data_IF_321901748850
#
_entry.id   IF_321901748850
#
_cell.length_a   1.000
_cell.length_b   1.000
_cell.length_c   1.000
_cell.angle_alpha   90.00
_cell.angle_beta   90.00
_cell.angle_gamma   90.00
#
_symmetry.space_group_name_H-M   'P 1'
#
loop_
_entity.id
_entity.type
_entity.pdbx_description
1 polymer ?
#
# COMPACT_ATOMS: atom_id res chain seq x y z
N UNK A 1 51.51 27.85 60.85
CA UNK A 1 51.13 28.10 61.75
C UNK A 1 49.23 27.78 61.72
N UNK A 2 49.04 26.87 62.17
CA UNK A 2 47.74 26.25 62.75
C UNK A 2 47.42 25.30 61.65
N UNK A 3 47.15 24.21 62.26
CA UNK A 3 45.83 22.51 61.75
C UNK A 3 44.21 23.08 62.47
N UNK A 4 43.32 22.74 61.53
CA UNK A 4 41.96 21.76 61.76
C UNK A 4 41.74 21.38 60.99
N UNK A 5 41.33 19.64 60.68
CA UNK A 5 40.88 18.97 61.88
C UNK A 5 39.00 19.09 61.92
N UNK A 6 38.44 18.80 61.00
CA UNK A 6 36.47 18.90 61.25
C UNK A 6 36.16 17.49 60.38
N UNK A 7 35.85 16.20 61.33
CA UNK A 7 34.56 15.21 61.42
C UNK A 7 33.59 15.10 61.25
N UNK A 8 33.12 14.67 60.08
CA UNK A 8 31.48 14.34 59.86
C UNK A 8 30.37 14.65 58.77
N UNK A 9 29.54 13.74 58.27
CA UNK A 9 28.68 12.78 59.18
C UNK A 9 28.37 11.71 57.68
N UNK A 10 27.87 10.89 58.13
CA UNK A 10 27.06 9.94 56.97
C UNK A 10 25.85 9.77 57.04
N UNK A 11 25.03 10.40 55.92
CA UNK A 11 23.73 10.07 55.47
C UNK A 11 23.32 9.16 54.69
N UNK A 12 22.94 8.11 54.99
CA UNK A 12 21.76 6.95 54.50
C UNK A 12 20.82 7.72 53.73
N UNK A 13 20.92 7.40 52.87
CA UNK A 13 20.02 7.52 51.42
C UNK A 13 19.39 5.91 51.51
N UNK A 14 17.88 5.68 51.89
CA UNK A 14 16.72 4.91 52.16
C UNK A 14 16.92 4.80 50.48
N UNK A 15 17.48 3.75 49.68
CA UNK A 15 16.70 3.20 48.19
C UNK A 15 15.49 2.52 48.87
N UNK A 16 13.60 3.22 48.32
CA UNK A 16 12.89 2.93 48.29
C UNK A 16 12.61 1.68 47.42
N UNK A 17 12.31 0.23 46.63
CA UNK A 17 12.65 -0.10 45.97
C UNK A 17 11.14 -0.31 45.26
N UNK A 18 10.84 0.20 44.22
CA UNK A 18 9.88 0.43 43.70
C UNK A 18 9.95 -0.89 42.57
N UNK A 19 9.40 -1.67 42.97
CA UNK A 19 8.89 -3.18 42.17
C UNK A 19 8.30 -2.40 40.91
N UNK A 20 8.63 -2.66 39.71
CA UNK A 20 8.13 -2.65 38.50
C UNK A 20 6.62 -3.72 38.44
N UNK A 21 5.72 -3.16 38.73
CA UNK A 21 4.70 -3.77 38.68
C UNK A 21 4.60 -4.33 36.92
N UNK A 22 4.86 -5.91 36.75
CA UNK A 22 5.04 -6.33 35.81
C UNK A 22 3.49 -5.83 34.27
N UNK A 23 3.12 -5.43 33.53
CA UNK A 23 2.44 -5.35 33.11
C UNK A 23 1.32 -6.76 32.99
N UNK A 24 0.42 -6.74 33.38
CA UNK A 24 -0.50 -8.00 33.12
C UNK A 24 -0.05 -8.72 31.66
N UNK A 25 -0.16 -9.64 31.92
CA UNK A 25 0.22 -10.18 30.58
C UNK A 25 -1.13 -10.53 30.03
N UNK A 26 -1.29 -10.09 28.85
CA UNK A 26 -2.55 -9.39 28.19
C UNK A 26 -2.44 -11.14 27.45
N UNK A 27 -4.27 -11.15 28.00
CA UNK A 27 -4.46 -12.92 27.58
C UNK A 27 -4.99 -12.53 26.08
N UNK A 28 -4.67 -13.18 25.21
CA UNK A 28 -4.86 -13.69 24.43
C UNK A 28 -6.37 -13.87 24.42
N UNK A 29 -7.22 -13.21 24.06
CA UNK A 29 -8.53 -13.64 24.38
C UNK A 29 -8.54 -15.26 23.35
N UNK A 30 -8.89 -16.57 23.55
CA UNK A 30 -9.66 -17.58 22.91
C UNK A 30 -10.63 -16.48 22.12
N UNK A 31 -10.05 -16.70 21.04
CA UNK A 31 -10.75 -16.69 19.64
C UNK A 31 -12.22 -17.42 19.61
N UNK A 32 -13.25 -17.59 20.05
CA UNK A 32 -14.21 -18.78 19.63
C UNK A 32 -14.58 -18.34 18.60
N UNK A 33 -14.33 -19.59 17.18
CA UNK A 33 -15.31 -19.28 16.11
C UNK A 33 -16.83 -19.17 16.26
N UNK A 34 -17.27 -17.97 15.40
CA UNK A 34 -18.23 -17.56 15.64
C UNK A 34 -19.11 -18.33 14.76
N UNK A 35 -20.08 -18.68 14.72
CA UNK A 35 -21.20 -19.45 14.09
C UNK A 35 -22.43 -18.76 14.06
N UNK A 36 -22.96 -17.97 13.05
CA UNK A 36 -24.06 -17.67 12.79
C UNK A 36 -25.08 -18.36 13.02
N UNK A 37 -25.95 -17.68 13.89
CA UNK A 37 -27.67 -17.97 13.25
C UNK A 37 -27.93 -18.14 12.21
N UNK A 38 -28.69 -18.90 11.63
CA UNK A 38 -29.24 -19.19 9.94
C UNK A 38 -28.61 -19.71 9.33
N UNK A 39 -27.95 -20.81 9.59
CA UNK A 39 -27.12 -21.53 8.21
C UNK A 39 -28.28 -21.95 7.06
N UNK A 40 -29.36 -22.26 7.54
CA UNK A 40 -30.05 -23.14 6.46
C UNK A 40 -30.75 -21.94 5.19
N UNK A 41 -30.87 -21.02 6.02
CA UNK A 41 -31.44 -19.52 4.71
C UNK A 41 -30.24 -19.31 4.08
N UNK A 42 -29.11 -18.87 4.85
CA UNK A 42 -27.34 -18.76 3.97
C UNK A 42 -27.35 -19.41 2.95
N UNK A 43 -27.67 -21.06 3.20
CA UNK A 43 -27.00 -21.95 2.43
C UNK A 43 -28.28 -21.54 1.24
N UNK A 44 -29.13 -21.40 1.36
CA UNK A 44 -30.45 -21.74 -0.06
C UNK A 44 -30.25 -20.28 -0.51
N UNK A 45 -29.29 -19.12 0.00
CA UNK A 45 -29.17 -17.77 -0.82
C UNK A 45 -27.70 -17.86 -1.20
N UNK A 46 -26.84 -18.36 -1.09
CA UNK A 46 -25.42 -18.82 -1.56
C UNK A 46 -25.60 -19.83 -2.80
N UNK A 47 -26.88 -20.84 -3.07
CA UNK A 47 -26.97 -21.54 -3.65
C UNK A 47 -27.90 -20.83 -4.89
N UNK A 48 -28.44 -20.10 -4.64
CA UNK A 48 -29.25 -19.09 -5.58
C UNK A 48 -28.00 -17.79 -6.34
N UNK A 49 -27.47 -17.55 -5.61
CA UNK A 49 -26.42 -16.69 -5.99
C UNK A 49 -25.50 -17.06 -6.88
N UNK A 50 -24.75 -18.38 -6.34
CA UNK A 50 -23.91 -19.37 -7.52
C UNK A 50 -24.26 -19.46 -8.57
N UNK A 51 -25.98 -20.11 -8.48
CA UNK A 51 -26.90 -20.15 -10.16
C UNK A 51 -26.63 -19.02 -11.34
N UNK A 52 -27.21 -17.97 -10.37
CA UNK A 52 -27.34 -16.41 -10.81
C UNK A 52 -25.69 -15.92 -11.90
N UNK A 53 -24.72 -16.10 -10.56
CA UNK A 53 -22.87 -15.77 -11.05
C UNK A 53 -23.06 -16.79 -12.37
N UNK A 54 -23.17 -18.07 -12.51
CA UNK A 54 -22.61 -18.97 -13.33
C UNK A 54 -23.52 -18.52 -14.73
N UNK A 55 -25.18 -18.10 -14.71
CA UNK A 55 -25.78 -17.55 -15.83
C UNK A 55 -25.36 -16.53 -16.25
N UNK A 56 -24.61 -15.59 -15.75
CA UNK A 56 -23.84 -13.57 -16.25
C UNK A 56 -23.10 -14.07 -17.45
N UNK A 57 -23.45 -13.60 -18.25
CA UNK A 57 -23.12 -13.01 -19.71
C UNK A 57 -22.16 -12.27 -19.94
N UNK A 58 -21.99 -10.93 -19.02
CA UNK A 58 -21.07 -10.07 -19.43
C UNK A 58 -20.38 -9.50 -18.31
N UNK A 59 -19.64 -8.38 -17.98
CA UNK A 59 -18.85 -7.64 -16.78
C UNK A 59 -19.31 -6.91 -16.64
N UNK A 60 -20.56 -6.32 -16.47
CA UNK A 60 -21.44 -5.22 -15.85
C UNK A 60 -21.90 -5.98 -14.61
N UNK A 61 -21.97 -5.19 -13.41
CA UNK A 61 -22.79 -5.68 -12.20
C UNK A 61 -24.80 -5.20 -12.80
N UNK A 62 -24.55 -4.92 -13.84
CA UNK A 62 -26.38 -4.42 -14.06
C UNK A 62 -26.97 -4.81 -14.57
N UNK A 63 -28.49 -4.75 -14.56
CA UNK A 63 -29.53 -5.34 -15.20
C UNK A 63 -29.46 -6.56 -14.23
N UNK A 64 -30.13 -7.66 -14.91
CA UNK A 64 -29.98 -9.27 -14.22
C UNK A 64 -28.80 -9.73 -13.76
N UNK A 65 -27.64 -8.86 -14.17
CA UNK A 65 -26.33 -9.67 -13.21
C UNK A 65 -26.68 -9.20 -11.86
N UNK A 66 -27.25 -8.26 -11.61
CA UNK A 66 -27.17 -7.35 -9.93
C UNK A 66 -27.86 -8.48 -8.93
N UNK A 67 -29.06 -9.51 -9.61
CA UNK A 67 -29.66 -10.18 -8.09
C UNK A 67 -28.67 -10.88 -7.46
N UNK A 68 -27.60 -11.23 -7.88
CA UNK A 68 -26.84 -12.44 -7.74
C UNK A 68 -26.01 -11.95 -6.47
N UNK A 69 -25.13 -10.45 -6.69
CA UNK A 69 -25.11 -9.52 -5.80
C UNK A 69 -25.94 -9.18 -4.54
N UNK A 70 -26.98 -8.76 -5.10
CA UNK A 70 -27.75 -8.40 -4.13
C UNK A 70 -28.28 -9.53 -3.01
N UNK A 71 -28.20 -10.83 -3.05
CA UNK A 71 -28.46 -11.59 -2.72
C UNK A 71 -27.32 -11.74 -1.31
N UNK A 72 -25.94 -11.74 -2.13
CA UNK A 72 -24.90 -11.92 -1.39
C UNK A 72 -24.92 -10.10 -0.08
N UNK A 73 -24.88 -9.46 -0.95
CA UNK A 73 -25.23 -8.41 -0.03
C UNK A 73 -26.23 -8.68 1.06
N UNK A 74 -27.03 -9.24 1.04
CA UNK A 74 -28.30 -9.23 2.06
C UNK A 74 -27.62 -10.12 2.86
N UNK A 75 -27.11 -11.61 2.56
CA UNK A 75 -26.34 -11.79 3.40
C UNK A 75 -25.41 -11.83 4.69
N UNK A 76 -24.66 -10.68 4.05
CA UNK A 76 -23.18 -9.96 4.69
C UNK A 76 -24.14 -8.84 5.65
N UNK A 77 -25.05 -8.40 5.08
CA UNK A 77 -26.19 -7.57 6.41
C UNK A 77 -26.79 -8.14 7.40
N UNK A 78 -27.53 -9.87 6.99
CA UNK A 78 -27.43 -10.48 8.14
C UNK A 78 -26.70 -11.24 9.10
N UNK A 79 -25.92 -11.22 8.69
CA UNK A 79 -24.34 -11.78 9.43
C UNK A 79 -23.48 -10.20 10.08
N UNK A 80 -23.80 -9.32 9.58
CA UNK A 80 -23.03 -8.36 10.91
C UNK A 80 -24.68 -7.63 11.53
N UNK A 81 -25.69 -7.67 11.02
CA UNK A 81 -26.60 -7.88 11.99
C UNK A 81 -26.67 -8.78 13.54
N UNK A 82 -26.00 -10.09 12.87
CA UNK A 82 -25.88 -10.87 13.90
C UNK A 82 -24.62 -11.13 14.84
N UNK A 83 -23.88 -10.31 14.10
CA UNK A 83 -22.76 -9.97 14.70
C UNK A 83 -22.91 -8.89 15.94
N UNK A 84 -23.99 -7.47 15.74
CA UNK A 84 -24.49 -6.43 16.04
C UNK A 84 -23.25 -5.38 16.30
N UNK A 85 -23.81 -4.44 16.43
CA UNK A 85 -23.16 -3.38 16.23
C UNK A 85 -21.72 -3.01 17.29
N UNK A 86 -21.98 -3.31 18.47
CA UNK A 86 -20.64 -3.38 19.36
C UNK A 86 -20.11 -4.64 18.93
N UNK A 87 -19.97 -5.59 18.22
CA UNK A 87 -18.88 -6.55 17.83
C UNK A 87 -18.14 -6.21 16.29
N UNK A 88 -18.45 -4.71 15.66
CA UNK A 88 -18.47 -4.66 13.78
C UNK A 88 -16.91 -4.96 13.67
N UNK A 89 -15.96 -4.40 14.50
CA UNK A 89 -14.30 -4.87 14.72
C UNK A 89 -14.60 -6.49 14.05
N UNK A 90 -15.30 -7.34 14.45
CA UNK A 90 -14.96 -8.70 14.04
C UNK A 90 -15.55 -8.85 12.85
N UNK A 91 -16.15 -7.79 12.05
CA UNK A 91 -16.88 -8.08 10.34
C UNK A 91 -15.62 -8.70 9.79
N UNK A 92 -14.66 -8.82 9.46
CA UNK A 92 -13.80 -9.78 8.77
C UNK A 92 -13.85 -11.29 9.12
N UNK A 93 -14.55 -11.85 10.12
CA UNK A 93 -15.15 -12.66 10.40
C UNK A 93 -16.21 -13.85 10.02
N UNK A 94 -17.03 -12.08 8.73
CA UNK A 94 -17.51 -13.00 8.07
C UNK A 94 -17.65 -13.19 6.37
N UNK A 95 -16.34 -12.70 5.56
CA UNK A 95 -16.18 -13.24 4.49
C UNK A 95 -15.33 -14.97 4.84
N UNK A 96 -14.70 -15.23 5.57
CA UNK A 96 -14.60 -16.87 5.57
C UNK A 96 -15.76 -17.72 5.72
N UNK A 97 -16.68 -17.17 6.28
CA UNK A 97 -18.41 -17.75 6.20
C UNK A 97 -18.86 -17.51 4.80
N UNK A 98 -18.64 -16.72 3.56
CA UNK A 98 -19.47 -16.39 2.63
C UNK A 98 -18.31 -17.45 2.04
N UNK A 99 -17.59 -17.22 1.98
CA UNK A 99 -16.42 -18.56 1.38
C UNK A 99 -16.89 -19.70 1.58
N UNK A 100 -16.92 -19.81 2.33
CA UNK A 100 -16.92 -21.43 2.58
C UNK A 100 -18.14 -21.93 2.07
N UNK A 101 -19.49 -20.80 1.81
CA UNK A 101 -20.36 -21.31 1.11
C UNK A 101 -20.13 -21.10 -0.37
N UNK A 102 -18.98 -20.75 -1.08
CA UNK A 102 -18.51 -20.86 -2.65
C UNK A 102 -18.82 -19.79 -2.98
N UNK A 103 -18.79 -18.36 -2.39
CA UNK A 103 -18.99 -17.39 -2.44
C UNK A 103 -17.47 -16.90 -2.76
N UNK A 104 -17.15 -15.20 -3.80
CA UNK A 104 -16.29 -14.95 -3.74
C UNK A 104 -16.07 -13.27 -3.22
N UNK A 105 -15.49 -12.97 -1.59
CA UNK A 105 -15.87 -11.84 -1.28
C UNK A 105 -14.72 -11.09 -0.63
N UNK A 106 -14.58 -9.73 -0.47
CA UNK A 106 -13.96 -9.54 0.69
C UNK A 106 -14.03 -8.59 1.64
N UNK A 107 -13.44 -8.35 2.80
CA UNK A 107 -14.55 -7.83 3.86
C UNK A 107 -13.28 -6.55 4.33
N UNK A 108 -13.32 -5.34 4.07
CA UNK A 108 -12.97 -3.86 4.58
C UNK A 108 -13.50 -3.75 5.60
N UNK A 109 -12.56 -2.89 6.58
CA UNK A 109 -13.19 -1.78 7.24
C UNK A 109 -12.02 -0.91 8.06
N UNK A 110 -12.58 0.41 8.29
CA UNK A 110 -11.71 1.07 9.36
C UNK A 110 -11.47 0.74 10.86
N UNK A 111 -10.73 0.11 11.03
CA UNK A 111 -10.27 -0.03 12.91
C UNK A 111 -10.69 0.88 13.46
N UNK A 112 -10.35 2.44 13.24
CA UNK A 112 -10.83 3.97 14.17
C UNK A 112 -12.35 4.02 14.36
N UNK A 113 -13.07 3.34 13.22
CA UNK A 113 -14.67 3.45 12.87
C UNK A 113 -15.33 2.46 12.42
N UNK A 114 -15.08 1.45 13.24
CA UNK A 114 -15.43 -0.19 12.86
C UNK A 114 -16.97 -0.15 12.43
N UNK A 115 -17.86 0.97 12.74
CA UNK A 115 -19.16 0.80 12.31
C UNK A 115 -19.68 0.47 10.55
N UNK A 116 -18.30 1.55 10.02
CA UNK A 116 -18.80 1.31 8.45
C UNK A 116 -18.10 0.19 8.02
N UNK A 117 -18.86 -0.77 7.26
CA UNK A 117 -18.32 -2.07 6.97
C UNK A 117 -18.45 -1.80 5.39
N UNK A 118 -17.02 -2.33 4.98
CA UNK A 118 -17.46 -2.94 2.98
C UNK A 118 -17.52 -4.45 2.98
N UNK A 119 -18.34 -4.93 2.37
CA UNK A 119 -18.37 -5.91 1.91
C UNK A 119 -18.21 -6.02 0.73
N UNK A 120 -16.76 -6.20 -0.82
CA UNK A 120 -16.90 -6.81 -2.31
C UNK A 120 -17.19 -7.79 -2.39
N UNK A 121 -18.32 -8.10 -3.09
CA UNK A 121 -18.66 -9.17 -4.01
C UNK A 121 -18.27 -9.44 -5.43
N UNK A 122 -17.62 -10.54 -5.75
CA UNK A 122 -17.01 -10.55 -7.04
C UNK A 122 -17.89 -11.90 -7.54
N UNK A 123 -17.99 -11.91 -8.92
CA UNK A 123 -18.24 -12.82 -9.45
C UNK A 123 -17.43 -14.12 -9.71
N UNK A 124 -17.41 -15.25 -8.82
CA UNK A 124 -16.77 -16.44 -8.62
C UNK A 124 -16.12 -16.91 -10.30
N UNK A 125 -17.38 -17.10 -11.00
CA UNK A 125 -17.63 -17.43 -12.62
C UNK A 125 -16.64 -16.63 -13.88
N UNK A 126 -16.55 -15.17 -13.02
CA UNK A 126 -15.87 -13.99 -14.02
C UNK A 126 -15.03 -13.38 -13.40
N UNK A 127 -13.93 -13.84 -13.37
CA UNK A 127 -12.76 -13.13 -12.41
C UNK A 127 -12.87 -11.51 -13.33
N UNK A 128 -12.91 -11.11 -14.46
CA UNK A 128 -12.66 -9.54 -14.83
C UNK A 128 -13.98 -9.10 -14.81
N UNK A 129 -14.87 -9.58 -14.34
CA UNK A 129 -16.40 -8.76 -14.38
C UNK A 129 -16.06 -7.60 -13.32
N UNK A 130 -16.76 -6.68 -13.53
CA UNK A 130 -17.06 -5.77 -12.36
C UNK A 130 -17.89 -6.41 -10.85
N UNK A 131 -16.95 -5.84 -9.79
CA UNK A 131 -17.65 -6.10 -8.69
C UNK A 131 -18.73 -4.90 -7.87
N UNK A 132 -19.35 -5.66 -6.87
CA UNK A 132 -20.07 -4.40 -6.35
C UNK A 132 -19.73 -4.72 -4.69
N UNK A 133 -19.40 -3.51 -4.38
CA UNK A 133 -19.20 -3.11 -3.25
C UNK A 133 -20.24 -2.53 -2.00
N UNK A 134 -20.82 -3.46 -1.02
CA UNK A 134 -22.18 -3.20 -0.11
C UNK A 134 -21.46 -2.56 1.29
N UNK A 135 -21.71 -1.36 1.31
CA UNK A 135 -21.56 -0.13 2.51
C UNK A 135 -22.66 -0.24 3.25
N UNK A 136 -22.24 -0.90 4.80
CA UNK A 136 -22.62 -1.07 5.69
C UNK A 136 -22.34 0.16 6.49
N UNK A 137 -23.45 0.83 7.54
CA UNK A 137 -23.41 1.46 8.45
C UNK A 137 -24.78 1.36 9.09
N UNK A 138 -24.94 2.14 10.59
CA UNK A 138 -25.38 2.02 11.37
C UNK A 138 -25.65 3.84 11.82
N UNK A 139 -27.08 3.64 11.76
CA UNK A 139 -28.17 5.13 11.92
C UNK A 139 -28.78 4.46 13.22
N UNK A 140 -28.51 5.17 13.83
CA UNK A 140 -29.10 4.34 15.47
C UNK A 140 -28.69 2.71 15.45
N UNK A 141 -30.17 2.42 15.72
CA UNK A 141 -30.04 0.82 15.73
C UNK A 141 -30.29 0.00 14.17
N UNK A 142 -30.37 1.00 13.33
CA UNK A 142 -30.94 0.26 11.89
C UNK A 142 -29.57 0.46 11.07
N UNK A 143 -29.30 -0.98 10.66
CA UNK A 143 -28.37 -1.36 10.38
C UNK A 143 -28.80 -0.75 8.36
N UNK A 144 -27.93 -0.15 8.38
CA UNK A 144 -28.39 0.63 6.35
C UNK A 144 -27.46 -0.32 5.24
N UNK A 145 -27.89 -0.29 4.69
CA UNK A 145 -27.06 -0.77 3.24
C UNK A 145 -26.82 -0.18 2.08
N UNK A 146 -26.04 0.09 1.21
CA UNK A 146 -26.45 0.42 -0.25
C UNK A 146 -24.84 -0.13 -0.92
N UNK A 147 -25.17 -0.24 -2.37
CA UNK A 147 -24.03 -0.57 -3.27
C UNK A 147 -23.73 0.16 -4.29
N UNK A 148 -22.37 -0.19 -4.73
CA UNK A 148 -21.97 0.68 -5.86
C UNK A 148 -20.75 -0.45 -6.45
N UNK A 149 -20.90 -0.19 -8.09
CA UNK A 149 -20.05 -0.90 -8.82
C UNK A 149 -18.56 -0.41 -8.57
N UNK A 150 -17.53 -1.61 -8.46
CA UNK A 150 -16.08 -1.57 -9.23
C UNK A 150 -15.25 -1.85 -9.93
N UNK A 151 -14.99 -1.90 -10.74
CA UNK A 151 -14.05 -2.09 -11.37
C UNK A 151 -13.17 -3.06 -11.58
N UNK A 152 -12.95 -3.95 -10.29
CA UNK A 152 -12.72 -5.09 -9.90
C UNK A 152 -12.70 -5.11 -8.43
N UNK A 153 -12.27 -4.47 -8.00
CA UNK A 153 -12.71 -4.71 -5.93
C UNK A 153 -11.82 -5.24 -5.38
N UNK A 154 -10.76 -5.44 -6.18
CA UNK A 154 -9.58 -6.90 -5.29
C UNK A 154 -9.07 -6.07 -4.25
N UNK A 155 -8.72 -6.86 -2.89
CA UNK A 155 -8.01 -6.01 -1.81
C UNK A 155 -8.44 -4.65 -1.53
N UNK A 156 -9.58 -4.55 -1.11
CA UNK A 156 -10.08 -2.95 -0.81
C UNK A 156 -9.36 -2.59 0.20
N UNK A 157 -8.90 -1.27 0.71
CA UNK A 157 -8.43 -0.79 1.81
C UNK A 157 -9.49 0.67 1.95
N UNK A 158 -10.17 0.76 2.84
CA UNK A 158 -10.71 1.62 3.31
C UNK A 158 -10.06 2.55 4.80
N UNK A 159 -11.27 3.74 3.96
CA UNK A 159 -11.30 4.74 5.85
C UNK A 159 -12.42 5.47 5.34
N UNK A 160 -12.90 6.00 6.93
CA UNK A 160 -13.89 6.83 7.22
C UNK A 160 -13.39 7.48 7.84
N UNK A 161 -14.09 8.93 7.65
CA UNK A 161 -13.42 10.41 8.27
C UNK A 161 -14.98 11.28 8.43
N UNK A 162 -14.75 11.99 10.36
CA UNK A 162 -15.94 12.64 10.15
C UNK A 162 -14.82 13.88 9.71
N UNK A 163 -15.81 15.13 8.66
CA UNK A 163 -15.49 15.72 7.82
C UNK A 163 -16.07 17.21 8.65
N UNK A 164 -16.23 16.84 9.86
CA UNK A 164 -16.47 18.29 10.45
C UNK A 164 -17.79 19.14 10.07
N UNK A 165 -18.61 18.59 9.13
CA UNK A 165 -19.72 19.35 7.88
C UNK A 165 -21.35 18.38 8.09
N UNK A 166 -21.91 19.51 8.33
CA UNK A 166 -23.38 18.99 8.66
C UNK A 166 -23.64 18.34 7.48
N UNK A 167 -23.40 19.01 6.01
CA UNK A 167 -24.04 18.59 4.91
C UNK A 167 -23.27 17.23 4.04
N UNK A 168 -22.86 17.07 4.82
CA UNK A 168 -21.83 15.49 4.08
C UNK A 168 -20.99 15.13 6.03
N UNK A 169 -21.76 14.55 6.55
CA UNK A 169 -20.94 14.30 7.80
C UNK A 169 -19.86 13.08 8.08
N UNK A 170 -19.99 12.64 7.13
CA UNK A 170 -18.92 11.46 7.06
C UNK A 170 -18.36 11.35 5.40
N UNK A 171 -17.10 11.34 4.94
CA UNK A 171 -16.57 10.71 4.06
C UNK A 171 -15.72 9.23 4.03
N UNK A 172 -16.33 8.66 3.08
CA UNK A 172 -15.25 7.06 2.98
C UNK A 172 -14.87 7.06 1.76
N UNK A 173 -13.60 6.73 2.06
CA UNK A 173 -12.65 6.29 0.44
C UNK A 173 -12.36 4.81 0.51
N UNK A 174 -12.50 4.67 -0.85
CA UNK A 174 -11.82 3.08 -1.00
C UNK A 174 -10.62 2.95 -1.91
N UNK A 175 -10.10 2.39 -1.66
CA UNK A 175 -8.58 2.06 -2.88
C UNK A 175 -8.88 0.34 -2.77
N UNK A 176 -9.17 0.12 -3.90
CA UNK A 176 -9.16 -1.39 -4.79
C UNK A 176 -8.03 -1.45 -5.62
N UNK A 177 -8.04 -2.38 -6.19
CA UNK A 177 -7.32 -3.69 -7.27
C UNK A 177 -8.42 -3.59 -8.30
N UNK A 178 -8.27 -3.61 -9.53
CA UNK A 178 -8.79 -3.97 -10.51
C UNK A 178 -8.11 -5.21 -11.04
N UNK A 179 -8.92 -6.03 -11.21
CA UNK A 179 -8.64 -7.04 -11.54
C UNK A 179 -8.03 -7.20 -13.06
N UNK A 180 -7.53 -6.20 -13.61
CA UNK A 180 -6.96 -6.40 -15.21
C UNK A 180 -5.23 -7.07 -14.93
N UNK A 181 -5.04 -6.68 -16.21
CA UNK A 181 -3.65 -7.17 -16.20
C UNK A 181 -2.59 -6.43 -15.94
N UNK A 182 -2.78 -5.05 -15.84
CA UNK A 182 -2.27 -3.72 -15.18
C UNK A 182 -1.91 -3.54 -14.14
N UNK A 183 -3.20 -4.43 -13.20
CA UNK A 183 -3.05 -4.24 -11.37
C UNK A 183 -3.52 -2.70 -11.11
N UNK A 184 -3.92 -2.16 -12.38
CA UNK A 184 -4.23 -0.92 -11.84
C UNK A 184 -5.04 -0.40 -10.70
N UNK A 185 -4.64 0.63 -9.95
CA UNK A 185 -5.48 1.11 -8.37
C UNK A 185 -6.64 2.34 -8.85
N UNK A 186 -7.96 1.14 -8.28
CA UNK A 186 -9.51 2.18 -8.32
C UNK A 186 -9.29 3.19 -7.43
N UNK A 187 -9.81 3.99 -7.03
CA UNK A 187 -10.27 5.50 -6.20
C UNK A 187 -11.71 5.19 -6.16
N UNK A 188 -12.81 4.86 -5.28
CA UNK A 188 -13.52 5.28 -4.80
C UNK A 188 -13.90 6.58 -3.72
N UNK A 189 -14.98 7.57 -3.50
CA UNK A 189 -15.50 8.86 -2.47
C UNK A 189 -16.52 8.62 -2.24
N UNK A 190 -17.23 8.46 -1.23
CA UNK A 190 -18.78 8.94 -0.67
C UNK A 190 -18.64 9.86 0.09
N UNK A 191 -19.83 10.51 -0.17
CA UNK A 191 -19.88 11.69 0.97
C UNK A 191 -21.59 11.08 1.51
N UNK A 192 -21.49 10.43 3.12
CA UNK A 192 -22.96 10.58 3.57
C UNK A 192 -23.89 11.53 3.56
N UNK A 193 -25.59 11.36 2.71
CA UNK A 193 -25.97 12.54 3.18
C UNK A 193 -26.00 13.02 4.70
N UNK A 194 -26.49 14.10 4.52
CA UNK A 194 -26.82 15.18 6.13
C UNK A 194 -28.08 14.27 6.61
N UNK A 195 -28.99 13.64 6.41
CA UNK A 195 -29.70 12.62 7.13
C UNK A 195 -29.36 11.54 7.75
N UNK A 196 -27.95 11.16 6.97
CA UNK A 196 -27.26 10.06 6.97
C UNK A 196 -28.07 8.68 6.34
N UNK A 197 -29.12 8.91 5.32
CA UNK A 197 -29.38 7.36 4.38
C UNK A 197 -28.82 6.90 3.87
N UNK A 198 -28.32 7.90 3.40
CA UNK A 198 -27.43 7.13 1.77
C UNK A 198 -26.15 7.77 1.63
N UNK A 199 -25.10 7.39 0.97
CA UNK A 199 -23.98 7.64 0.40
C UNK A 199 -23.97 8.61 -1.01
N UNK A 200 -23.30 9.70 -1.42
CA UNK A 200 -23.44 10.41 -2.72
C UNK A 200 -21.92 10.10 -3.34
N UNK A 201 -21.81 9.09 -4.11
CA UNK A 201 -20.41 9.07 -4.93
C UNK A 201 -20.15 10.58 -5.26
N UNK A 202 -18.89 10.77 -5.07
CA UNK A 202 -18.75 11.96 -5.46
C UNK A 202 -17.48 11.95 -5.98
N UNK A 203 -15.91 10.61 -6.13
CA UNK A 203 -15.33 10.38 -7.18
C UNK A 203 -15.58 8.53 -7.18
N UNK A 204 -15.05 8.46 -8.73
CA UNK A 204 -14.86 6.67 -9.34
C UNK A 204 -13.89 6.89 -10.44
N UNK A 205 -13.78 5.82 -10.33
CA UNK A 205 -12.55 5.24 -11.61
C UNK A 205 -13.08 6.53 -12.39
N UNK A 206 -12.27 6.85 -13.53
CA UNK A 206 -11.89 7.59 -14.71
C UNK A 206 -12.45 9.60 -14.01
N UNK A 207 -13.29 9.61 -12.69
CA UNK A 207 -13.09 11.04 -12.15
C UNK A 207 -12.68 10.93 -10.70
N UNK A 208 -12.02 10.16 -10.65
CA UNK A 208 -10.38 10.67 -9.50
C UNK A 208 -9.50 10.45 -9.86
N UNK A 209 -8.42 10.59 -8.55
CA UNK A 209 -7.11 10.86 -8.19
C UNK A 209 -6.57 9.74 -9.72
N UNK A 210 -5.37 9.59 -10.38
CA UNK A 210 -5.11 8.76 -11.15
C UNK A 210 -3.71 8.13 -10.30
N UNK A 211 -4.29 7.32 -9.94
CA UNK A 211 -3.04 6.47 -8.41
C UNK A 211 -2.01 5.21 -9.41
N UNK A 212 -1.59 6.22 -10.63
CA UNK A 212 -0.96 5.14 -11.09
C UNK A 212 -1.02 3.52 -11.46
N UNK A 213 0.24 3.15 -12.46
CA UNK A 213 0.15 1.93 -12.35
C UNK A 213 0.90 0.66 -12.01
N UNK A 214 0.89 -0.34 -11.41
CA UNK A 214 1.58 -1.61 -11.10
C UNK A 214 2.40 -0.74 -9.42
N UNK A 215 1.24 -0.37 -8.75
CA UNK A 215 1.78 0.75 -7.34
C UNK A 215 0.76 0.19 -6.30
N UNK A 216 1.11 0.74 -5.10
CA UNK A 216 0.56 0.29 -3.72
C UNK A 216 -0.27 1.64 -3.22
N UNK A 217 -1.25 2.13 -3.00
CA UNK A 217 -1.97 3.18 -1.81
C UNK A 217 -2.02 2.90 -0.54
N UNK A 218 -1.68 3.98 0.21
CA UNK A 218 -2.17 3.62 1.44
C UNK A 218 -2.76 5.06 1.98
N UNK A 219 -3.70 4.83 3.30
CA UNK A 219 -4.26 6.25 4.22
C UNK A 219 -3.23 6.69 5.24
N UNK A 220 -3.07 8.14 5.17
CA UNK A 220 -2.37 7.98 5.94
C UNK A 220 -2.78 9.65 6.50
N UNK A 221 -3.12 10.12 7.87
CA UNK A 221 -2.99 11.49 8.43
C UNK A 221 -1.65 12.23 8.66
N UNK A 222 -1.10 12.70 7.62
CA UNK A 222 0.48 13.09 7.81
C UNK A 222 0.68 14.47 8.28
N UNK A 223 -0.69 15.05 8.38
CA UNK A 223 -0.65 16.40 9.33
C UNK A 223 -0.76 16.82 10.56
N UNK A 224 -1.38 15.20 11.54
CA UNK A 224 -2.31 15.02 12.71
C UNK A 224 -3.63 15.89 12.65
N UNK A 225 -4.27 16.02 11.42
CA UNK A 225 -5.61 16.87 11.55
C UNK A 225 -7.07 16.22 11.60
N UNK A 226 -6.67 14.94 11.59
CA UNK A 226 -7.88 13.62 11.32
C UNK A 226 -8.15 12.96 10.49
N UNK A 227 -7.90 14.01 9.33
CA UNK A 227 -8.27 13.57 8.24
C UNK A 227 -7.31 13.11 7.58
N UNK A 228 -7.45 12.09 6.16
CA UNK A 228 -6.52 10.95 5.67
C UNK A 228 -6.24 12.02 4.96
N UNK A 229 -4.71 11.65 4.02
CA UNK A 229 -3.96 12.32 3.02
C UNK A 229 -4.43 10.83 2.20
N UNK A 230 -3.81 10.91 1.03
CA UNK A 230 -4.34 9.36 0.39
C UNK A 230 -2.73 9.51 -0.62
N UNK A 231 -1.81 8.61 0.02
CA UNK A 231 -0.34 8.07 -0.74
C UNK A 231 -0.21 7.15 -1.52
N UNK A 232 -0.10 7.48 -2.91
CA UNK A 232 0.47 6.09 -3.70
C UNK A 232 1.78 6.16 -3.85
N UNK A 233 2.00 4.79 -4.28
CA UNK A 233 3.34 4.62 -5.23
C UNK A 233 3.52 4.02 -6.20
N UNK A 234 3.93 4.55 -7.10
CA UNK A 234 3.53 3.95 -8.57
C UNK A 234 5.25 3.69 -9.17
N UNK A 235 5.58 2.92 -10.32
CA UNK A 235 6.22 3.08 -10.75
C UNK A 235 6.49 4.53 -11.74
N UNK A 236 7.74 5.19 -11.72
CA UNK A 236 8.28 6.44 -12.42
C UNK A 236 8.71 5.74 -14.43
N UNK A 237 8.31 7.01 -15.08
CA UNK A 237 9.08 6.69 -16.02
C UNK A 237 10.92 6.42 -16.25
N UNK A 238 11.39 5.64 -16.48
CA UNK A 238 12.89 5.35 -16.41
C UNK A 238 13.60 6.55 -17.67
N UNK A 239 14.59 6.92 -16.95
CA UNK A 239 15.48 7.85 -17.64
C UNK A 239 15.75 7.17 -18.79
N UNK A 240 15.83 7.63 -20.07
CA UNK A 240 16.32 7.33 -21.57
C UNK A 240 17.50 6.52 -21.41
N UNK A 241 18.41 7.36 -20.95
CA UNK A 241 19.96 7.14 -20.34
C UNK A 241 20.09 5.19 -19.82
N UNK A 242 18.68 4.73 -19.42
CA UNK A 242 18.68 3.05 -18.80
C UNK A 242 17.97 2.20 -19.26
N UNK A 243 18.69 1.19 -19.22
CA UNK A 243 17.91 -0.02 -19.85
C UNK A 243 17.33 -0.70 -18.37
N UNK A 244 15.90 -1.04 -18.13
CA UNK A 244 15.96 -1.88 -17.36
C UNK A 244 15.12 -3.07 -17.78
N UNK A 245 15.56 -4.46 -17.29
CA UNK A 245 14.97 -5.33 -16.95
C UNK A 245 13.42 -5.30 -16.33
N UNK A 246 12.10 -6.09 -16.96
CA UNK A 246 10.58 -6.35 -16.33
C UNK A 246 11.12 -6.12 -14.79
N UNK A 247 11.92 -6.87 -13.81
CA UNK A 247 11.89 -7.16 -12.65
C UNK A 247 13.42 -6.35 -11.85
N UNK A 248 13.74 -5.81 -12.65
CA UNK A 248 14.93 -4.62 -12.08
C UNK A 248 13.86 -3.58 -11.06
N UNK A 249 14.75 -3.16 -10.22
CA UNK A 249 15.26 -1.64 -9.35
C UNK A 249 14.22 -0.64 -10.41
N UNK A 250 13.45 -0.08 -10.15
CA UNK A 250 12.66 1.33 -10.98
C UNK A 250 13.05 2.44 -10.50
N UNK A 251 12.70 3.37 -10.61
CA UNK A 251 12.72 5.03 -9.70
C UNK A 251 10.85 4.73 -9.49
N UNK A 252 10.56 5.16 -8.73
CA UNK A 252 9.22 4.82 -7.73
C UNK A 252 9.03 6.28 -7.58
N UNK A 253 7.72 6.78 -8.11
CA UNK A 253 6.55 8.05 -7.86
C UNK A 253 5.95 7.99 -6.77
N UNK A 254 6.17 8.51 -5.71
CA UNK A 254 5.07 8.86 -4.54
C UNK A 254 4.35 9.97 -4.65
N UNK A 255 2.78 9.74 -4.48
CA UNK A 255 2.06 10.93 -4.94
C UNK A 255 1.34 10.88 -3.56
N UNK A 256 1.33 12.27 -2.97
CA UNK A 256 0.35 12.59 -1.61
C UNK A 256 -0.96 13.06 -2.38
N UNK A 257 -1.73 13.03 -2.51
CA UNK A 257 -3.13 13.29 -2.22
C UNK A 257 -4.38 14.42 -1.25
N UNK A 258 -4.88 15.43 -1.17
CA UNK A 258 -5.37 15.85 0.01
C UNK A 258 -6.95 16.30 -0.52
N UNK A 259 -7.51 15.95 0.47
CA UNK A 259 -9.21 16.35 0.53
C UNK A 259 -8.91 17.30 -0.20
N UNK A 260 -10.19 18.18 -1.14
CA UNK A 260 -10.59 19.15 -1.35
C UNK A 260 -12.10 19.39 -1.16
N UNK A 261 -12.76 20.08 -1.96
CA UNK A 261 -14.03 20.45 -1.66
C UNK A 261 -14.91 19.45 -3.01
N UNK A 262 -14.11 19.10 -3.99
CA UNK A 262 -14.60 18.67 -5.43
C UNK A 262 -14.06 17.15 -5.02
N UNK A 263 -13.17 17.09 -3.37
CA UNK A 263 -12.61 15.73 -3.43
C UNK A 263 -10.95 15.22 -3.39
N UNK A 264 -10.33 14.24 -3.53
CA UNK A 264 -9.21 14.44 -3.25
C UNK A 264 -8.22 14.66 -4.64
N UNK A 265 -7.37 15.53 -4.39
CA UNK A 265 -6.70 16.18 -5.21
C UNK A 265 -5.23 16.04 -5.27
N UNK A 266 -4.34 15.79 -6.61
CA UNK A 266 -3.04 16.08 -6.20
C UNK A 266 -2.59 17.14 -5.64
N UNK A 267 -1.55 17.11 -4.37
CA UNK A 267 -0.97 17.94 -3.41
C UNK A 267 0.51 17.82 -3.75
N UNK A 268 1.06 16.61 -3.75
CA UNK A 268 2.68 16.68 -3.82
C UNK A 268 3.11 15.67 -4.70
N UNK A 269 4.01 15.45 -5.48
CA UNK A 269 4.50 14.22 -6.58
C UNK A 269 6.12 14.40 -6.20
N UNK A 270 6.48 13.21 -5.91
CA UNK A 270 8.13 13.33 -5.81
C UNK A 270 8.48 11.65 -6.16
N UNK A 271 9.91 11.74 -6.53
CA UNK A 271 10.78 10.69 -6.49
C UNK A 271 11.14 9.99 -5.42
N UNK A 272 10.74 8.47 -5.15
CA UNK A 272 11.31 8.08 -3.73
C UNK A 272 12.59 7.95 -3.72
N UNK A 273 13.91 8.63 -2.76
CA UNK A 273 14.56 8.38 -2.80
C UNK A 273 15.02 6.75 -2.46
N UNK A 274 15.51 6.03 -3.55
CA UNK A 274 15.75 4.52 -3.46
C UNK A 274 17.29 4.38 -3.83
N UNK A 275 17.82 3.20 -3.64
CA UNK A 275 19.24 2.81 -4.70
C UNK A 275 19.31 3.13 -5.93
N UNK A 276 18.40 2.88 -6.84
CA UNK A 276 18.73 3.25 -8.50
C UNK A 276 18.10 4.61 -9.11
N UNK A 277 17.36 5.07 -7.94
CA UNK A 277 17.15 6.45 -8.11
C UNK A 277 18.37 7.82 -7.60
N UNK A 278 18.98 7.47 -6.49
CA UNK A 278 20.09 8.03 -6.18
C UNK A 278 21.26 7.65 -7.01
N UNK A 279 21.31 6.52 -8.01
CA UNK A 279 22.85 6.25 -8.97
C UNK A 279 22.25 7.00 -10.33
N UNK A 280 20.54 6.98 -10.97
CA UNK A 280 19.97 7.92 -11.56
C UNK A 280 20.03 9.31 -11.30
N UNK A 281 20.31 9.80 -10.22
CA UNK A 281 20.93 11.09 -9.79
C UNK A 281 21.98 11.51 -10.23
N UNK A 282 22.83 10.52 -9.23
CA UNK A 282 24.18 10.72 -9.55
C UNK A 282 24.92 10.73 -10.93
N UNK A 283 24.34 9.70 -11.95
CA UNK A 283 25.17 10.09 -13.49
C UNK A 283 24.22 11.17 -13.99
N UNK A 284 22.89 11.46 -13.51
CA UNK A 284 22.36 13.22 -14.29
C UNK A 284 23.32 13.86 -13.95
N UNK A 285 23.61 14.12 -12.54
CA UNK A 285 24.41 15.57 -12.00
C UNK A 285 26.24 15.04 -12.78
N UNK A 286 26.56 14.23 -12.68
CA UNK A 286 28.13 14.20 -13.58
C UNK A 286 27.89 14.49 -14.66
N UNK A 287 26.79 13.97 -15.86
CA UNK A 287 26.39 15.01 -17.24
C UNK A 287 26.49 16.40 -17.25
N UNK A 288 25.70 16.64 -16.16
CA UNK A 288 25.30 18.57 -16.36
C UNK A 288 26.47 18.86 -15.47
N UNK A 289 27.68 18.54 -15.73
CA UNK A 289 28.76 18.89 -14.87
C UNK A 289 28.60 19.48 -13.82
N UNK A 290 27.84 18.75 -12.60
CA UNK A 290 27.64 19.38 -11.48
C UNK A 290 28.62 18.52 -10.06
N UNK A 291 29.60 18.00 -10.15
CA UNK A 291 30.50 17.36 -9.58
C UNK A 291 30.37 17.39 -7.90
N UNK A 292 30.21 19.14 -7.45
CA UNK A 292 29.60 19.43 -6.28
C UNK A 292 28.50 18.56 -5.63
N UNK A 293 27.47 18.35 -6.57
CA UNK A 293 26.27 18.14 -6.05
C UNK A 293 26.45 16.40 -6.37
N UNK A 294 27.20 15.86 -7.45
CA UNK A 294 26.84 14.42 -7.60
C UNK A 294 28.14 14.25 -6.15
N UNK A 295 28.94 14.86 -5.92
CA UNK A 295 29.83 13.98 -4.80
C UNK A 295 28.68 14.19 -3.15
N UNK A 296 27.83 14.65 -3.00
CA UNK A 296 26.68 14.92 -1.74
C UNK A 296 26.26 13.08 -2.21
N UNK A 297 25.81 12.54 -2.83
CA UNK A 297 25.04 11.05 -3.54
C UNK A 297 26.44 10.12 -3.01
N UNK A 298 27.40 10.14 -2.82
CA UNK A 298 28.91 9.05 -2.45
C UNK A 298 28.53 9.14 -0.45
N UNK A 299 29.44 8.14 -0.07
CA UNK A 299 29.86 8.45 1.01
C UNK A 299 31.00 8.82 0.95
N UNK A 300 32.07 8.12 0.55
CA UNK A 300 33.04 9.12 -0.21
C UNK A 300 33.33 9.91 -1.38
N UNK A 301 33.09 11.62 -1.33
CA UNK A 301 32.94 12.33 -2.26
C UNK A 301 34.21 12.24 -3.19
N UNK A 302 35.25 11.68 -3.06
CA UNK A 302 36.37 11.68 -3.59
C UNK A 302 36.24 10.68 -5.15
N UNK A 303 35.18 9.73 -4.79
CA UNK A 303 35.33 8.85 -5.67
C UNK A 303 34.42 9.40 -7.25
N UNK A 304 34.14 10.99 -6.97
CA UNK A 304 33.82 11.81 -8.46
C UNK A 304 34.96 11.52 -9.28
N UNK A 305 35.45 11.67 -8.80
CA UNK A 305 36.72 12.31 -10.16
C UNK A 305 37.03 10.58 -10.77
N UNK A 306 36.89 9.71 -9.69
CA UNK A 306 36.87 8.07 -10.24
C UNK A 306 35.63 7.76 -11.29
N UNK A 307 34.57 8.07 -11.38
CA UNK A 307 33.44 8.19 -12.00
C UNK A 307 33.76 8.91 -13.19
N UNK A 308 34.50 10.23 -13.32
CA UNK A 308 34.66 10.73 -14.58
C UNK A 308 35.76 10.47 -15.36
N UNK A 309 37.03 9.87 -14.45
CA UNK A 309 37.55 9.13 -15.35
C UNK A 309 37.87 8.06 -16.12
N UNK A 310 36.83 7.23 -15.49
CA UNK A 310 35.63 6.05 -15.75
C UNK A 310 35.23 6.42 -16.92
N UNK A 311 34.65 7.70 -17.21
CA UNK A 311 33.68 8.10 -18.36
C UNK A 311 32.40 7.94 -18.08
N UNK A 312 31.89 7.89 -17.21
CA UNK A 312 30.29 8.31 -16.35
C UNK A 312 29.92 9.01 -16.97
N UNK A 313 30.30 10.16 -17.24
CA UNK A 313 29.62 11.57 -17.60
C UNK A 313 29.38 11.57 -19.22
N UNK A 314 30.81 10.34 -20.06
CA UNK A 314 30.28 10.54 -21.62
C UNK A 314 29.42 9.76 -21.90
N UNK A 315 29.17 9.61 -23.11
CA UNK A 315 27.72 9.37 -24.03
C UNK A 315 26.63 10.37 -24.02
N UNK A 316 25.87 9.86 -25.15
CA UNK A 316 24.54 10.28 -25.59
C UNK A 316 23.97 8.84 -26.40
N UNK A 317 23.47 8.39 -25.77
CA UNK A 317 22.47 6.97 -26.55
C UNK A 317 21.78 6.94 -25.00
N UNK A 318 20.73 5.94 -25.89
CA UNK A 318 18.90 5.63 -24.84
C UNK A 318 19.93 3.73 -24.74
N UNK A 319 19.82 3.42 -23.23
CA UNK A 319 20.37 2.50 -22.85
C UNK A 319 21.73 2.46 -22.64
N UNK A 320 22.59 3.37 -22.48
CA UNK A 320 24.23 3.58 -22.13
C UNK A 320 24.17 2.74 -21.00
N UNK A 321 23.03 2.85 -19.32
CA UNK A 321 23.27 1.66 -18.48
C UNK A 321 22.15 0.64 -18.84
N UNK A 322 22.30 -0.58 -18.26
CA UNK A 322 21.43 -1.18 -18.23
C UNK A 322 21.99 -2.45 -16.93
N UNK A 323 21.02 -2.15 -16.34
CA UNK A 323 20.96 -3.20 -14.99
C UNK A 323 20.74 -4.64 -15.25
N UNK A 324 21.47 -5.52 -15.05
CA UNK A 324 21.40 -7.00 -15.30
C UNK A 324 21.17 -7.58 -14.52
N UNK A 325 22.18 -7.42 -13.13
CA UNK A 325 22.05 -8.13 -11.85
C UNK A 325 21.46 -7.35 -10.51
N UNK A 326 20.72 -7.44 -9.60
CA UNK A 326 20.29 -7.21 -8.28
C UNK A 326 19.91 -7.79 -7.43
N UNK A 327 20.35 -7.51 -5.60
CA UNK A 327 19.79 -8.33 -4.73
C UNK A 327 18.54 -8.94 -4.82
N UNK A 328 18.14 -9.89 -4.67
CA UNK A 328 16.87 -10.64 -4.90
C UNK A 328 16.03 -10.51 -3.70
N UNK A 329 14.70 -10.17 -3.86
CA UNK A 329 13.64 -10.27 -2.48
C UNK A 329 14.31 -8.92 -1.91
N UNK A 330 15.08 -8.46 -1.72
CA UNK A 330 14.72 -6.86 -1.30
C UNK A 330 14.44 -6.27 -2.05
N UNK A 331 13.18 -5.13 -1.56
CA UNK A 331 12.75 -3.97 -1.70
C UNK A 331 13.54 -2.84 -2.30
N UNK A 332 14.73 -2.77 -1.64
CA UNK A 332 15.77 -1.61 -1.86
C UNK A 332 16.92 -2.66 -1.64
N UNK A 333 17.42 -3.05 -2.94
CA UNK A 333 18.71 -3.48 -3.26
C UNK A 333 20.09 -2.59 -2.45
N UNK A 334 20.51 -3.18 -1.67
CA UNK A 334 22.15 -2.62 -1.22
C UNK A 334 23.37 -2.73 -2.00
N UNK A 335 22.74 -3.52 -3.45
CA UNK A 335 23.72 -3.14 -4.77
C UNK A 335 23.12 -3.98 -5.80
N UNK A 336 23.53 -3.34 -7.00
CA UNK A 336 22.71 -4.28 -8.13
C UNK A 336 24.13 -4.09 -9.61
N UNK A 337 23.89 -4.97 -10.29
CA UNK A 337 25.19 -4.69 -11.31
C UNK A 337 24.80 -4.19 -12.38
N UNK A 338 25.23 -3.35 -12.94
CA UNK A 338 25.10 -2.54 -13.84
C UNK A 338 26.26 -2.67 -15.55
N UNK A 339 25.44 -2.79 -16.29
CA UNK A 339 26.27 -2.41 -17.52
C UNK A 339 26.46 -1.14 -18.16
N UNK A 340 27.51 -0.43 -18.18
CA UNK A 340 28.20 0.99 -18.76
C UNK A 340 28.48 0.44 -20.02
N UNK A 341 28.07 1.23 -21.50
CA UNK A 341 28.15 1.01 -22.96
C UNK A 341 28.69 2.26 -23.58
N UNK A 342 30.07 2.48 -22.38
CA UNK A 342 30.92 3.85 -22.89
C UNK A 342 31.75 3.63 -24.17
N UNK A 343 32.36 4.71 -24.26
CA UNK A 343 33.30 4.34 -25.02
C UNK A 343 34.67 3.77 -25.15
N UNK A 344 34.88 3.54 -23.78
CA UNK A 344 36.07 2.47 -22.82
C UNK A 344 35.79 1.31 -22.73
N UNK A 345 34.37 0.40 -23.84
CA UNK A 345 33.79 -0.88 -23.72
C UNK A 345 33.06 -0.59 -22.46
N UNK A 346 32.52 -2.16 -22.60
CA UNK A 346 31.29 -2.81 -21.90
C UNK A 346 31.35 -3.28 -20.34
N UNK A 347 32.46 -2.54 -19.74
CA UNK A 347 32.22 -2.91 -18.05
C UNK A 347 31.27 -2.89 -17.74
N UNK A 348 31.21 -4.31 -16.41
CA UNK A 348 30.07 -4.05 -15.54
C UNK A 348 30.56 -3.79 -14.25
N UNK A 349 29.45 -2.97 -13.78
CA UNK A 349 29.57 -2.43 -12.21
C UNK A 349 28.83 -3.38 -11.38
N UNK A 350 29.73 -3.75 -10.27
CA UNK A 350 28.82 -3.89 -9.21
C UNK A 350 28.88 -2.24 -8.27
N UNK A 351 27.37 -2.05 -8.03
CA UNK A 351 27.72 -0.58 -7.48
C UNK A 351 26.84 -1.03 -6.11
N UNK A 352 27.50 -0.79 -4.53
CA UNK A 352 26.80 -0.88 -3.44
C UNK A 352 26.31 0.77 -2.66
N UNK A 353 25.47 0.56 -1.99
CA UNK A 353 24.46 1.02 -1.25
C UNK A 353 24.81 1.60 0.12
N UNK A 354 24.48 2.12 0.86
CA UNK A 354 24.56 2.86 2.03
C UNK A 354 23.75 3.81 2.37
N UNK A 355 22.49 3.73 3.31
CA UNK A 355 21.94 4.61 4.45
C UNK A 355 22.78 5.99 5.21
N UNK A 356 22.63 7.30 4.74
CA UNK A 356 23.40 8.23 5.62
C UNK A 356 22.41 8.85 5.82
N UNK A 357 22.29 9.61 6.85
CA UNK A 357 20.79 10.97 7.65
C UNK A 357 19.94 10.49 6.89
N UNK A 358 19.27 9.13 6.58
CA UNK A 358 17.77 8.55 5.79
C UNK A 358 17.94 8.95 4.84
N UNK A 359 19.09 8.97 3.87
CA UNK A 359 18.97 8.96 2.11
C UNK A 359 19.85 7.74 1.83
N UNK A 360 19.76 7.21 1.05
CA UNK A 360 20.46 6.42 -0.13
C UNK A 360 21.82 6.60 -0.68
N UNK A 361 22.96 6.50 0.09
CA UNK A 361 23.88 6.83 -0.96
C UNK A 361 24.65 5.33 -1.75
N UNK A 362 26.00 5.88 -2.47
CA UNK A 362 26.70 5.06 -2.97
C UNK A 362 27.46 5.02 -2.30
N UNK A 363 28.60 4.17 -1.75
CA UNK A 363 29.00 3.51 -0.82
C UNK A 363 30.56 3.30 -1.97
N UNK A 364 30.60 2.31 -2.72
CA UNK A 364 31.37 2.00 -3.57
C UNK A 364 31.48 1.73 -5.18
N UNK A 365 31.88 1.24 -5.43
CA UNK A 365 31.64 0.37 -7.24
C UNK A 365 33.07 -0.74 -6.89
N UNK A 366 32.82 -1.79 -7.91
CA UNK A 366 33.74 -2.41 -8.33
C UNK A 366 33.80 -2.80 -9.57
N UNK A 367 34.53 -3.72 -10.14
CA UNK A 367 34.38 -4.07 -12.12
C UNK A 367 35.16 -5.57 -11.38
N UNK A 368 33.70 -6.22 -11.66
CA UNK A 368 34.52 -8.15 -11.08
C UNK A 368 35.22 -8.09 -11.93
N UNK A 369 36.01 -9.22 -11.38
CA UNK A 369 36.73 -10.31 -12.64
C UNK A 369 36.13 -11.72 -13.16
N UNK A 370 34.89 -11.71 -12.19
CA UNK A 370 33.74 -12.71 -12.99
C UNK A 370 32.86 -12.05 -12.86
N UNK A 371 31.79 -12.38 -13.61
CA UNK A 371 30.34 -11.44 -13.45
C UNK A 371 29.76 -12.32 -12.34
N UNK A 372 28.84 -11.75 -12.13
CA UNK A 372 28.16 -12.47 -10.69
C UNK A 372 27.19 -13.46 -11.31
N UNK A 373 27.23 -14.62 -10.82
CA UNK A 373 26.48 -15.76 -11.18
C UNK A 373 24.94 -15.56 -10.63
N UNK A 374 23.80 -15.73 -11.79
CA UNK A 374 22.76 -15.68 -10.98
C UNK A 374 22.38 -16.20 -10.52
N UNK A 375 21.89 -15.83 -8.77
CA UNK A 375 21.09 -16.73 -7.94
C UNK A 375 20.42 -18.09 -8.82
N UNK A 376 20.55 -19.02 -8.48
CA UNK A 376 19.78 -20.40 -9.34
C UNK A 376 18.08 -19.59 -8.58
N UNK A 377 17.04 -19.93 -9.62
CA UNK A 377 15.54 -19.50 -10.04
C UNK A 377 15.82 -20.58 -8.49
N UNK A 378 14.61 -20.11 -7.11
CA UNK A 378 14.24 -20.76 -6.74
C UNK A 378 13.67 -22.39 -7.34
N UNK A 379 14.09 -23.50 -6.60
CA UNK A 379 13.42 -24.52 -7.66
C UNK A 379 12.14 -24.17 -7.42
N UNK A 380 11.08 -24.88 -8.12
CA UNK A 380 9.75 -23.90 -8.76
C UNK A 380 9.28 -25.27 -7.59
N UNK A 381 8.65 -24.67 -6.16
CA UNK A 381 7.99 -25.31 -5.36
C UNK A 381 6.57 -25.66 -6.08
N UNK A 382 6.43 -26.68 -6.80
CA UNK A 382 4.97 -26.44 -7.30
C UNK A 382 4.40 -26.72 -6.18
N UNK A 383 3.08 -26.03 -6.18
CA UNK A 383 1.93 -25.87 -5.41
C UNK A 383 0.70 -25.58 -6.13
#
# INVERSE_FOLDING_TARGET
MKAACGVATLTFWLVLGSHPLLPPAASAQRIRPWVPPFADSLTRWAADARAGFATNTGDSVGGENYRAYELVGTMGRRLLRALGKQNTLQAHAIEPVLDSLGLDTEVALDPTLPRFVLLMVHNPARPSAQSVGFFYWFRGEDLRMEGAAFGGGDAPKVRVWWTGQRTYPYEWGVIDRRRDTRRTLGFTLLRLSEDGLYWNLTQYAGSGPDLGEMGDAEWADLNGDGRPELVAWSRAPVDSLFEVCSDCPRPILERTYAERREGFTLNDERLVPTPFASFVLFIRLLRERNPTAAARLLEDPSMVRRAMAEGWATGRGRGLWRVEYFEEGEAWPAWFAIRFRGGKGKPLYIVHFTQKEGRWVIRDWIVPVKAPEPASPPAGGAR
#
